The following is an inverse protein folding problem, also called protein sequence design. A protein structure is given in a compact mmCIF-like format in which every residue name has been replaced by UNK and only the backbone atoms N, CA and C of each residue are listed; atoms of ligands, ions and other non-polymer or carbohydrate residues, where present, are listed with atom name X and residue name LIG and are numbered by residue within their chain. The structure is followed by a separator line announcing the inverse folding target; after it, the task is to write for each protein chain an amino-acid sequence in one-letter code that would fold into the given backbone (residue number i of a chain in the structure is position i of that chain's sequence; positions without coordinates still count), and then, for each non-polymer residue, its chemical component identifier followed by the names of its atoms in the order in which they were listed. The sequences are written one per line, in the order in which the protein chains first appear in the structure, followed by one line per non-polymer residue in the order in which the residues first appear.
data_IF_512605504196
#
_entry.id   IF_512605504196
#
_cell.length_a   1.000
_cell.length_b   1.000
_cell.length_c   1.000
_cell.angle_alpha   90.00
_cell.angle_beta   90.00
_cell.angle_gamma   90.00
#
_symmetry.space_group_name_H-M   'P 1'
#
loop_
_entity.id
_entity.type
_entity.pdbx_description
1 polymer ?
#
# COMPACT_ATOMS: atom_id res chain seq x y z
N UNK A 1 26.14 -0.63 -28.04
CA UNK A 1 25.67 -1.30 -26.58
C UNK A 1 25.14 -0.17 -25.63
N UNK A 2 24.03 -0.38 -25.21
CA UNK A 2 23.54 0.80 -24.83
C UNK A 2 22.49 -0.01 -23.87
N UNK A 3 23.26 -0.24 -22.14
CA UNK A 3 22.62 -0.77 -21.23
C UNK A 3 21.56 0.53 -20.51
N UNK A 4 20.22 -0.24 -20.77
CA UNK A 4 19.11 0.81 -19.99
C UNK A 4 18.47 0.14 -19.31
N UNK A 5 18.54 0.83 -17.78
CA UNK A 5 17.56 1.16 -17.06
C UNK A 5 16.98 -0.35 -16.83
N UNK A 6 17.95 -1.35 -15.38
CA UNK A 6 16.99 -1.49 -14.35
C UNK A 6 15.56 -0.83 -13.93
N UNK A 7 14.97 -0.85 -14.41
CA UNK A 7 13.59 -0.13 -13.94
C UNK A 7 13.68 -0.63 -12.70
N UNK A 8 13.71 -0.09 -11.61
CA UNK A 8 13.39 -0.25 -10.09
C UNK A 8 12.02 -1.83 -10.16
N UNK A 9 11.80 -2.88 -9.50
CA UNK A 9 10.80 -3.32 -9.79
C UNK A 9 10.48 -3.48 -7.91
N UNK A 10 9.67 -2.49 -8.25
CA UNK A 10 8.11 -3.08 -6.95
C UNK A 10 8.89 -3.13 -5.56
N UNK A 11 10.04 -1.75 -5.16
CA UNK A 11 9.65 -1.09 -3.90
C UNK A 11 8.58 -1.05 -3.29
N UNK A 12 7.22 -1.78 -3.30
CA UNK A 12 6.33 -1.27 -2.03
C UNK A 12 7.08 -1.98 -0.64
N UNK A 13 7.22 -1.43 0.34
CA UNK A 13 7.79 -1.67 1.57
C UNK A 13 6.36 -2.73 2.65
N UNK A 14 5.76 -2.61 2.28
CA UNK A 14 4.50 -3.56 2.28
C UNK A 14 3.87 -4.16 0.96
N UNK A 15 4.60 -5.56 0.59
CA UNK A 15 3.69 -6.12 0.11
C UNK A 15 2.31 -6.38 0.78
N UNK A 16 1.20 -5.79 1.04
CA UNK A 16 0.08 -5.94 1.59
C UNK A 16 -0.40 -7.79 1.37
N UNK A 17 -0.53 -8.28 2.56
CA UNK A 17 -0.80 -9.66 1.97
C UNK A 17 -1.96 -9.85 1.37
N UNK A 18 -1.85 -10.52 0.28
CA UNK A 18 -2.29 -10.35 -0.65
C UNK A 18 -3.22 -11.46 -0.49
N UNK A 19 -4.75 -10.95 -0.08
CA UNK A 19 -5.28 -12.10 0.19
C UNK A 19 -6.00 -13.27 -0.64
N UNK A 20 -5.89 -14.38 -0.53
CA UNK A 20 -6.38 -15.28 -1.76
C UNK A 20 -6.91 -14.88 -2.83
N UNK A 21 -7.90 -14.49 -2.94
CA UNK A 21 -8.92 -13.50 -3.74
C UNK A 21 -7.76 -12.15 -4.87
N UNK A 22 -7.34 -11.61 -3.86
CA UNK A 22 -6.05 -10.80 -4.82
C UNK A 22 -4.77 -11.49 -5.20
N UNK A 23 -4.40 -12.28 -4.55
CA UNK A 23 -3.61 -13.52 -5.91
C UNK A 23 -4.13 -13.80 -7.13
N UNK A 24 -5.68 -14.72 -6.97
CA UNK A 24 -6.23 -14.80 -7.81
C UNK A 24 -6.44 -13.74 -8.74
N UNK A 25 -6.96 -12.75 -8.55
CA UNK A 25 -6.89 -11.47 -9.35
C UNK A 25 -5.81 -10.99 -10.26
N UNK A 26 -4.67 -11.20 -9.30
CA UNK A 26 -3.43 -11.26 -10.32
C UNK A 26 -2.64 -12.05 -11.24
N UNK A 27 -3.41 -13.41 -10.62
CA UNK A 27 -3.16 -14.06 -11.95
C UNK A 27 -4.10 -14.49 -12.90
N UNK A 28 -5.15 -14.16 -13.00
CA UNK A 28 -6.64 -13.68 -13.63
C UNK A 28 -5.46 -12.52 -14.41
N UNK A 29 -5.66 -11.39 -14.19
CA UNK A 29 -5.16 -10.33 -14.88
C UNK A 29 -3.89 -10.68 -15.88
N UNK A 30 -3.06 -10.81 -15.29
CA UNK A 30 -1.47 -11.93 -16.19
C UNK A 30 -2.19 -12.99 -17.07
N UNK A 31 -3.34 -14.14 -17.00
CA UNK A 31 -3.74 -15.10 -18.28
C UNK A 31 -4.14 -13.99 -18.89
N UNK A 32 -4.95 -13.16 -18.97
CA UNK A 32 -5.56 -11.89 -20.24
C UNK A 32 -4.75 -11.19 -20.78
N UNK A 33 -3.60 -11.06 -20.68
CA UNK A 33 -2.63 -10.02 -20.24
C UNK A 33 -2.92 -8.62 -20.13
N UNK A 34 -3.85 -8.29 -19.07
CA UNK A 34 -4.50 -6.97 -18.62
C UNK A 34 -3.38 -6.07 -17.54
N UNK A 35 -3.63 -4.87 -17.24
CA UNK A 35 -2.66 -4.30 -16.48
C UNK A 35 -2.58 -4.98 -14.82
N UNK A 36 -0.66 -4.96 -14.55
CA UNK A 36 -1.07 -5.49 -13.43
C UNK A 36 -1.96 -4.75 -11.99
N UNK A 37 -2.18 -5.48 -10.92
CA UNK A 37 -2.26 -4.89 -9.75
C UNK A 37 -2.02 -3.61 -8.96
N UNK A 38 -0.50 -3.85 -9.49
CA UNK A 38 -0.19 -2.50 -8.86
C UNK A 38 -0.24 -1.25 -9.85
N UNK A 39 -0.12 -1.57 -11.04
CA UNK A 39 -0.90 -0.33 -12.04
C UNK A 39 -2.21 0.51 -11.46
N UNK A 40 -3.59 -1.17 -11.11
CA UNK A 40 -4.97 -0.68 -10.68
C UNK A 40 -5.12 0.16 -9.33
N UNK A 41 -3.89 0.33 -8.69
CA UNK A 41 -4.53 1.41 -7.52
C UNK A 41 -4.01 2.64 -7.86
N UNK A 42 -3.64 2.91 -8.71
CA UNK A 42 -3.56 4.55 -9.73
C UNK A 42 -4.55 5.05 -10.24
N UNK A 43 -5.75 4.03 -10.54
CA UNK A 43 -6.79 4.03 -11.35
C UNK A 43 -7.95 4.64 -10.57
N UNK A 44 -9.18 4.96 -11.06
CA UNK A 44 -10.28 5.34 -10.44
C UNK A 44 -11.51 3.92 -10.34
N UNK A 45 -11.91 3.87 -9.61
CA UNK A 45 -13.04 2.79 -8.46
C UNK A 45 -14.05 2.17 -10.58
N UNK A 46 -14.41 3.08 -11.29
CA UNK A 46 -14.64 2.66 -12.45
C UNK A 46 -14.03 1.93 -13.11
N UNK A 47 -12.97 2.03 -13.56
CA UNK A 47 -12.04 1.50 -14.52
C UNK A 47 -11.23 0.13 -13.82
N UNK A 48 -10.90 0.67 -12.33
CA UNK A 48 -10.60 -0.86 -11.77
C UNK A 48 -11.77 -2.06 -11.91
N UNK A 49 -13.24 -1.30 -11.60
CA UNK A 49 -14.19 -2.30 -12.15
C UNK A 49 -14.26 -2.54 -13.22
N UNK A 50 -14.26 -1.85 -14.31
CA UNK A 50 -13.84 -2.49 -15.78
C UNK A 50 -13.02 -3.69 -16.39
N UNK A 51 -11.79 -3.59 -15.54
CA UNK A 51 -10.73 -4.20 -15.97
C UNK A 51 -10.79 -5.43 -15.26
N UNK A 52 -11.61 -5.65 -13.97
CA UNK A 52 -11.98 -6.57 -13.54
C UNK A 52 -13.07 -7.29 -14.03
N UNK A 53 -14.28 -6.74 -14.68
CA UNK A 53 -15.20 -7.43 -15.44
C UNK A 53 -14.88 -8.23 -17.05
N UNK A 54 -13.52 -7.10 -17.50
CA UNK A 54 -13.07 -8.09 -18.94
C UNK A 54 -11.98 -9.50 -18.33
N UNK A 55 -11.74 -9.05 -17.24
CA UNK A 55 -11.27 -10.26 -16.35
C UNK A 55 -12.18 -11.37 -15.87
N UNK A 56 -13.05 -11.13 -16.52
CA UNK A 56 -14.50 -12.11 -16.11
C UNK A 56 -15.12 -12.48 -14.47
N UNK A 57 -14.07 -11.75 -13.85
CA UNK A 57 -15.10 -11.73 -12.60
C UNK A 57 -16.34 -11.42 -12.41
N UNK A 58 -16.63 -12.59 -11.15
CA UNK A 58 -18.10 -11.87 -11.43
C UNK A 58 -18.35 -10.78 -10.45
N UNK A 59 -19.92 -10.19 -10.34
CA UNK A 59 -20.00 -8.82 -9.43
C UNK A 59 -19.73 -9.13 -8.07
N UNK A 60 -19.93 -9.99 -7.67
CA UNK A 60 -19.38 -9.75 -6.25
C UNK A 60 -17.88 -10.27 -5.67
N UNK A 61 -17.20 -10.78 -6.50
CA UNK A 61 -15.84 -10.98 -6.54
C UNK A 61 -14.90 -9.79 -6.87
N UNK A 62 -15.59 -9.10 -7.99
CA UNK A 62 -15.17 -7.41 -8.23
C UNK A 62 -15.46 -6.87 -6.89
N UNK A 63 -16.94 -6.59 -6.30
CA UNK A 63 -17.04 -5.61 -4.73
C UNK A 63 -15.58 -5.59 -4.00
N UNK A 64 -15.11 -7.89 -3.73
CA UNK A 64 -14.73 -7.86 -2.54
C UNK A 64 -12.88 -7.18 -3.09
N UNK A 65 -13.08 -7.46 -4.18
CA UNK A 65 -11.42 -6.98 -4.84
C UNK A 65 -11.04 -5.73 -5.03
N UNK A 66 -12.07 -5.10 -5.19
CA UNK A 66 -12.26 -3.35 -5.33
C UNK A 66 -12.29 -3.16 -3.68
N UNK A 67 -12.94 -3.83 -2.95
CA UNK A 67 -12.95 -3.27 -1.10
C UNK A 67 -11.57 -3.56 -0.78
N UNK A 68 -11.13 -4.73 -1.15
CA UNK A 68 -9.43 -5.14 -0.67
C UNK A 68 -8.28 -4.00 -1.09
N UNK A 69 -9.07 -3.47 -2.51
CA UNK A 69 -7.85 -2.68 -3.14
C UNK A 69 -8.01 -1.02 -2.94
N UNK A 70 -9.11 -1.05 -2.33
CA UNK A 70 -9.34 0.48 -0.87
C UNK A 70 -8.54 0.39 0.05
N UNK A 71 -8.81 -0.93 0.76
CA UNK A 71 -8.30 -0.57 1.93
C UNK A 71 -6.56 -1.15 2.08
N UNK A 72 -6.03 -1.38 1.08
CA UNK A 72 -4.19 -1.02 1.27
C UNK A 72 -4.16 -0.05 1.42
N UNK A 73 -3.97 0.50 2.38
CA UNK A 73 -3.52 2.33 2.29
C UNK A 73 -2.84 2.74 1.36
N UNK A 74 -3.08 3.75 0.60
CA UNK A 74 -1.87 4.28 -0.72
C UNK A 74 -1.32 4.86 -0.24
N UNK A 75 0.01 4.19 0.05
CA UNK A 75 1.23 4.79 0.71
C UNK A 75 1.60 5.95 0.01
N UNK A 76 0.65 7.38 0.63
CA UNK A 76 1.05 8.42 0.25
C UNK A 76 2.22 8.61 1.05
N UNK A 77 3.57 8.95 0.75
CA UNK A 77 4.77 9.14 1.18
C UNK A 77 4.88 10.11 2.10
N UNK A 78 3.27 10.42 3.02
CA UNK A 78 3.48 11.65 4.23
C UNK A 78 4.89 11.30 4.70
N UNK A 79 5.50 11.70 4.71
CA UNK A 79 7.13 11.33 6.00
C UNK A 79 6.22 11.14 7.63
N UNK A 80 6.48 10.30 7.87
CA UNK A 80 5.89 10.03 9.62
C UNK A 80 6.60 11.11 10.16
N UNK A 81 6.56 12.37 10.28
CA UNK A 81 6.96 13.59 11.51
C UNK A 81 6.45 12.56 12.60
N UNK A 82 7.32 12.13 13.29
CA UNK A 82 7.40 11.87 14.85
C UNK A 82 7.53 12.98 15.70
N UNK A 83 6.82 14.02 16.05
CA UNK A 83 6.93 15.29 16.74
C UNK A 83 7.97 15.04 17.82
N UNK A 84 8.71 14.66 18.08
CA UNK A 84 9.80 15.15 19.11
C UNK A 84 9.59 16.15 19.97
N UNK A 85 8.43 16.44 20.34
CA UNK A 85 8.06 17.92 21.55
C UNK A 85 6.90 17.21 22.34
N UNK A 86 7.72 16.39 23.89
CA UNK A 86 7.02 16.36 25.04
C UNK A 86 8.28 16.32 25.99
N UNK A 87 9.54 16.77 26.05
CA UNK A 87 9.58 18.11 26.96
C UNK A 87 10.70 16.87 28.44
N UNK A 88 11.69 16.89 28.00
CA UNK A 88 13.28 17.43 29.40
C UNK A 88 12.41 18.36 30.23
N UNK A 89 11.70 18.16 31.47
CA UNK A 89 12.17 18.55 32.41
C UNK A 89 12.06 18.07 33.88
N UNK A 90 13.02 17.45 34.54
CA UNK A 90 13.00 17.39 36.22
C UNK A 90 14.61 16.86 35.82
N UNK A 91 15.24 17.66 36.11
CA UNK A 91 16.79 17.75 37.13
C UNK A 91 16.80 19.41 37.14
N UNK A 92 16.63 19.76 38.25
CA UNK A 92 17.18 20.23 39.44
C UNK A 92 17.06 20.25 40.91
N UNK A 93 17.74 20.60 41.70
CA UNK A 93 16.50 20.71 43.22
C UNK A 93 17.84 19.59 44.25
N UNK A 94 19.34 19.08 44.46
CA UNK A 94 19.73 18.85 45.27
C UNK A 94 20.29 20.01 46.17
N UNK A 95 19.46 20.03 47.76
CA UNK A 95 20.72 20.61 48.42
C UNK A 95 19.54 20.73 50.01
N UNK A 96 20.46 19.67 51.16
CA UNK A 96 20.41 20.20 52.09
C UNK A 96 18.78 20.03 53.23
N UNK A 97 18.55 19.83 53.77
CA UNK A 97 18.86 19.76 55.81
C UNK A 97 18.97 18.85 56.45
N UNK A 98 19.85 17.75 57.25
CA UNK A 98 20.04 17.57 58.11
C UNK A 98 19.61 18.31 59.17
N UNK A 99 18.80 17.49 60.29
CA UNK A 99 18.17 17.35 61.80
C UNK A 99 17.54 16.28 61.97
#
# INVERSE_FOLDING_TARGET
MSAAAAKNEDFFPYRPLLTPLLQEAKICLRSHRLPAMSELWGWGVGDQAAILQVADFRRAERRTILWELERIPRLTSAPCTVSAAAREDEEEGERSRVR
#
